data_IF_068247579652
#
_entry.id   IF_068247579652
#
_cell.length_a   1.000
_cell.length_b   1.000
_cell.length_c   1.000
_cell.angle_alpha   90.00
_cell.angle_beta   90.00
_cell.angle_gamma   90.00
#
_symmetry.space_group_name_H-M   'P 1'
#
loop_
_entity.id
_entity.type
_entity.pdbx_description
1 polymer ?
#
# COMPACT_ATOMS: atom_id res chain seq x y z
N UNK A 1 -24.20 38.93 -28.46
CA UNK A 1 -23.18 38.33 -27.16
C UNK A 1 -23.25 37.51 -26.16
N UNK A 2 -23.11 36.64 -26.00
CA UNK A 2 -23.88 35.70 -24.64
C UNK A 2 -22.78 35.52 -23.47
N UNK A 3 -23.22 35.50 -22.27
CA UNK A 3 -22.63 36.07 -21.17
C UNK A 3 -21.98 34.31 -20.67
N UNK A 4 -20.95 33.73 -20.72
CA UNK A 4 -20.36 32.77 -20.23
C UNK A 4 -20.07 32.65 -18.79
N UNK A 5 -21.15 32.34 -17.70
CA UNK A 5 -20.70 31.81 -16.46
C UNK A 5 -19.66 30.65 -15.99
N UNK A 6 -18.42 30.71 -15.76
CA UNK A 6 -18.10 29.13 -15.20
C UNK A 6 -18.63 28.98 -13.87
N UNK A 7 -19.23 28.25 -13.40
CA UNK A 7 -19.19 27.15 -12.75
C UNK A 7 -18.52 27.95 -11.26
N UNK A 8 -19.81 27.85 -10.35
CA UNK A 8 -19.35 27.91 -8.86
C UNK A 8 -18.51 26.66 -8.77
N UNK A 9 -17.02 26.63 -8.54
CA UNK A 9 -16.08 25.33 -7.55
C UNK A 9 -16.81 25.09 -6.53
N UNK A 10 -17.92 24.00 -6.89
CA UNK A 10 -18.06 23.24 -5.08
C UNK A 10 -17.08 22.71 -4.56
N UNK A 11 -17.34 22.85 -3.32
CA UNK A 11 -16.79 22.22 -2.14
C UNK A 11 -15.11 21.72 -2.52
N UNK A 12 -14.43 22.83 -1.36
CA UNK A 12 -13.21 21.56 -0.72
C UNK A 12 -13.77 20.04 -0.15
N UNK A 13 -14.24 19.60 -1.30
CA UNK A 13 -14.70 17.90 -1.41
C UNK A 13 -13.16 17.74 0.09
N UNK A 14 -13.51 17.30 1.61
CA UNK A 14 -12.11 16.55 2.10
C UNK A 14 -12.31 15.16 0.96
N UNK A 15 -11.43 14.88 0.60
CA UNK A 15 -10.87 13.62 -0.17
C UNK A 15 -10.71 12.62 1.18
N UNK A 16 -11.51 11.82 1.41
CA UNK A 16 -10.56 10.50 2.04
C UNK A 16 -9.54 10.36 1.98
N UNK A 17 -8.54 10.24 3.12
CA UNK A 17 -7.17 10.50 2.81
C UNK A 17 -7.07 9.54 2.54
N UNK A 18 -6.47 9.24 1.28
CA UNK A 18 -5.36 8.22 0.11
C UNK A 18 -4.79 7.54 1.24
N UNK A 19 -4.20 7.90 2.50
CA UNK A 19 -3.85 6.87 3.49
C UNK A 19 -4.79 6.35 4.27
N UNK A 20 -6.17 5.85 4.37
CA UNK A 20 -6.80 5.82 5.12
C UNK A 20 -6.91 4.22 4.64
N UNK A 21 -7.13 3.73 2.71
CA UNK A 21 -7.01 2.69 3.00
C UNK A 21 -6.00 1.55 2.43
N UNK A 22 -4.85 2.55 2.56
CA UNK A 22 -3.28 2.02 2.86
C UNK A 22 -3.08 1.44 4.12
N UNK A 23 -3.40 2.39 5.31
CA UNK A 23 -3.53 1.50 6.68
C UNK A 23 -4.14 0.72 6.78
N UNK A 24 -5.63 0.39 6.35
CA UNK A 24 -6.18 -0.68 6.39
C UNK A 24 -5.27 -1.78 5.63
N UNK A 25 -4.53 -1.60 4.28
CA UNK A 25 -3.93 -2.43 3.55
C UNK A 25 -2.61 -2.84 4.52
N UNK A 26 -1.68 -2.19 4.95
CA UNK A 26 -0.85 -2.61 5.55
C UNK A 26 -0.59 -3.67 6.88
N UNK A 27 -2.38 -3.19 8.08
CA UNK A 27 -2.59 -3.68 9.01
C UNK A 27 -2.93 -5.23 8.11
N UNK A 28 -3.69 -5.37 7.38
CA UNK A 28 -4.28 -6.59 6.89
C UNK A 28 -2.52 -7.28 6.62
N UNK A 29 -2.18 -6.54 5.86
CA UNK A 29 -0.49 -7.24 5.62
C UNK A 29 0.04 -8.05 6.69
N UNK A 30 0.20 -6.79 7.63
CA UNK A 30 1.10 -7.49 9.05
C UNK A 30 0.37 -8.60 9.31
N UNK A 31 -0.90 -9.07 9.49
CA UNK A 31 -1.70 -9.83 10.32
C UNK A 31 -1.61 -11.25 9.28
N UNK A 32 -1.08 -11.14 8.09
CA UNK A 32 -0.79 -12.02 7.46
C UNK A 32 0.63 -12.33 7.48
N UNK A 33 1.73 -11.99 7.57
CA UNK A 33 3.33 -11.90 7.69
C UNK A 33 3.39 -12.54 8.85
N UNK A 34 2.77 -12.17 9.66
CA UNK A 34 2.55 -12.38 11.54
C UNK A 34 2.88 -14.07 11.71
N UNK A 35 1.77 -14.54 10.56
CA UNK A 35 1.23 -16.25 11.23
C UNK A 35 1.95 -16.96 11.00
N UNK A 36 2.83 -16.97 11.94
CA UNK A 36 3.90 -18.34 12.34
C UNK A 36 4.07 -20.29 11.72
N UNK A 37 2.49 -20.17 11.27
CA UNK A 37 1.83 -21.19 10.69
C UNK A 37 2.10 -21.55 9.62
N UNK A 38 2.75 -20.51 9.18
CA UNK A 38 3.23 -20.43 7.50
C UNK A 38 4.46 -20.39 7.28
N UNK A 39 4.77 -20.67 5.78
CA UNK A 39 6.40 -20.95 5.60
C UNK A 39 6.36 -19.50 5.14
N UNK A 40 7.98 -18.98 5.18
CA UNK A 40 8.04 -16.93 4.89
C UNK A 40 7.68 -16.78 3.71
N UNK A 41 7.81 -17.33 2.35
CA UNK A 41 7.36 -17.11 1.35
C UNK A 41 5.87 -17.04 1.33
N UNK A 42 5.39 -17.88 1.72
CA UNK A 42 3.92 -18.18 1.51
C UNK A 42 3.32 -17.09 2.49
N UNK A 43 3.78 -16.47 3.46
CA UNK A 43 3.16 -15.11 4.43
C UNK A 43 3.33 -14.26 4.07
N UNK A 44 4.54 -14.03 2.95
CA UNK A 44 4.99 -12.74 2.02
C UNK A 44 3.89 -12.56 0.98
N UNK A 45 3.71 -14.05 0.12
CA UNK A 45 2.43 -13.59 -0.64
C UNK A 45 1.60 -13.45 -0.29
N UNK A 46 0.67 -13.87 0.59
CA UNK A 46 -0.45 -13.49 1.68
C UNK A 46 -0.81 -12.04 2.15
N UNK A 47 0.19 -11.59 2.34
CA UNK A 47 0.53 -10.38 2.80
C UNK A 47 -0.06 -9.57 1.87
N UNK A 48 0.73 -9.34 0.55
CA UNK A 48 0.64 -9.02 -0.81
C UNK A 48 -0.78 -8.66 -0.76
N UNK A 49 -0.94 -10.58 -1.31
CA UNK A 49 -2.65 -10.63 -1.73
C UNK A 49 -3.85 -10.12 -0.56
N UNK A 50 -3.31 -9.95 0.49
CA UNK A 50 -4.50 -8.80 1.62
C UNK A 50 -4.40 -7.25 1.29
N UNK A 51 -3.18 -6.69 0.68
CA UNK A 51 -2.54 -5.55 0.81
C UNK A 51 -3.75 -5.56 -0.48
N UNK A 52 -3.44 -5.99 -1.43
CA UNK A 52 -4.13 -5.99 -3.06
C UNK A 52 -5.89 -6.04 -2.37
N UNK A 53 -6.16 -6.68 -2.16
CA UNK A 53 -8.01 -6.73 -1.87
C UNK A 53 -8.26 -5.66 -1.11
N UNK A 54 -7.37 -4.79 -0.03
CA UNK A 54 -7.91 -3.69 0.50
C UNK A 54 -8.10 -2.41 -0.37
N UNK A 55 -6.75 -2.44 -1.10
CA UNK A 55 -6.53 -1.47 -2.18
C UNK A 55 -7.44 -1.97 -2.92
N UNK A 56 -7.96 -2.54 -3.52
CA UNK A 56 -8.82 -2.93 -4.86
C UNK A 56 -10.94 -2.50 -3.84
N UNK A 57 -10.55 -2.38 -2.53
CA UNK A 57 -11.82 -2.31 -2.34
C UNK A 57 -11.83 -0.84 -2.45
N UNK A 58 -10.99 0.34 -2.65
CA UNK A 58 -11.09 2.04 -2.98
C UNK A 58 -11.17 2.12 -4.04
N UNK A 59 -12.46 2.81 -4.24
CA UNK A 59 -11.87 3.27 -6.18
C UNK A 59 -11.09 3.94 -6.60
N UNK A 60 -10.68 4.76 -5.61
CA UNK A 60 -8.85 5.53 -6.16
C UNK A 60 -8.01 5.08 -5.84
N UNK A 61 -8.00 3.77 -5.45
CA UNK A 61 -6.61 3.06 -5.28
C UNK A 61 -7.23 1.28 -5.96
N UNK A 62 -7.97 1.68 -6.94
CA UNK A 62 -8.21 0.20 -7.49
C UNK A 62 -7.22 -0.27 -8.70
N UNK A 63 -6.54 -1.10 -9.15
CA UNK A 63 -5.67 -1.64 -9.92
C UNK A 63 -6.64 -1.39 -11.32
N UNK A 64 -6.12 -0.55 -12.28
CA UNK A 64 -6.41 -0.71 -13.94
C UNK A 64 -6.28 -1.80 -14.13
N UNK A 65 -6.98 -2.49 -15.39
CA UNK A 65 -6.66 -3.72 -15.85
C UNK A 65 -4.99 -3.91 -16.33
N UNK A 66 -4.52 -2.72 -16.55
CA UNK A 66 -2.72 -3.20 -16.90
C UNK A 66 -1.74 -2.84 -15.65
N UNK A 67 -2.44 -2.76 -14.81
CA UNK A 67 -1.04 -2.52 -13.57
C UNK A 67 -1.20 -3.38 -12.99
N UNK A 68 0.65 -3.57 -13.50
CA UNK A 68 1.26 -4.77 -12.33
C UNK A 68 0.88 -4.37 -10.42
N UNK A 69 1.30 -5.09 -9.76
CA UNK A 69 0.68 -5.14 -8.32
C UNK A 69 1.81 -4.03 -7.72
N UNK A 70 3.24 -4.34 -7.94
CA UNK A 70 4.44 -3.06 -8.24
C UNK A 70 3.72 -1.67 -8.22
N UNK A 71 2.93 -1.67 -9.32
CA UNK A 71 2.78 0.33 -9.75
C UNK A 71 0.75 0.56 -9.38
N UNK A 72 0.41 -0.72 -8.21
CA UNK A 72 -0.33 -0.07 -7.81
C UNK A 72 -0.06 0.78 -6.18
N UNK A 73 1.09 0.10 -5.82
CA UNK A 73 2.32 0.50 -5.04
C UNK A 73 2.92 1.55 -5.07
N UNK A 74 3.43 1.53 -6.20
CA UNK A 74 4.14 2.68 -6.52
C UNK A 74 3.07 3.79 -6.68
N UNK A 75 2.01 4.20 -6.90
CA UNK A 75 1.10 5.24 -6.72
C UNK A 75 0.79 5.94 -5.93
N UNK A 76 0.95 4.73 -4.36
CA UNK A 76 0.51 5.10 -3.20
C UNK A 76 1.73 5.49 -2.55
N UNK A 77 2.66 5.63 -2.99
CA UNK A 77 4.00 5.90 -2.88
C UNK A 77 4.29 7.32 -3.62
N UNK A 78 3.72 7.78 -4.94
CA UNK A 78 4.00 8.78 -6.02
C UNK A 78 2.90 10.16 -5.08
N UNK A 79 2.29 9.79 -4.21
CA UNK A 79 1.49 10.32 -3.16
C UNK A 79 2.37 11.02 -2.37
N UNK A 80 3.46 10.38 -1.91
CA UNK A 80 4.19 11.26 -1.02
C UNK A 80 3.79 10.62 0.86
N UNK A 81 3.02 10.01 0.64
CA UNK A 81 2.85 9.10 1.83
C UNK A 81 3.92 8.58 2.59
N UNK A 82 4.59 7.56 1.73
CA UNK A 82 5.64 6.65 2.41
C UNK A 82 6.81 7.34 2.11
N UNK A 83 7.63 6.48 3.00
CA UNK A 83 9.20 6.85 2.21
C UNK A 83 9.68 5.89 1.76
N UNK A 84 10.69 6.54 0.75
CA UNK A 84 11.03 5.66 -0.38
C UNK A 84 11.82 4.20 -0.07
N UNK A 85 12.35 4.04 1.10
CA UNK A 85 12.59 2.58 1.55
C UNK A 85 11.96 1.41 1.93
N UNK A 86 11.10 1.99 2.63
CA UNK A 86 9.55 1.27 2.96
C UNK A 86 9.30 0.33 2.20
N UNK A 87 9.02 1.41 0.47
CA UNK A 87 8.20 0.92 -0.06
C UNK A 87 8.92 -0.47 -1.01
N UNK A 88 10.17 0.43 -1.37
CA UNK A 88 11.23 -0.55 -2.18
C UNK A 88 11.27 -1.61 -1.43
N UNK A 89 11.76 -1.70 -0.38
CA UNK A 89 11.96 -3.18 0.38
C UNK A 89 10.58 -3.88 0.59
N UNK A 90 9.29 -3.54 0.57
CA UNK A 90 7.89 -4.33 0.04
C UNK A 90 7.82 -5.07 -1.08
N UNK A 91 8.36 -4.21 -2.44
CA UNK A 91 8.30 -4.36 -3.44
C UNK A 91 9.34 -5.55 -3.84
N UNK A 92 11.05 -5.36 -3.44
CA UNK A 92 11.54 -6.29 -3.52
C UNK A 92 11.29 -7.73 -3.08
N UNK A 93 10.62 -8.18 -1.56
CA UNK A 93 10.22 -8.82 -1.00
C UNK A 93 9.00 -9.72 -1.35
N UNK A 94 8.39 -8.62 -2.38
CA UNK A 94 6.79 -9.49 -2.95
C UNK A 94 7.52 -9.95 -4.37
N UNK A 95 8.28 -9.17 -5.46
CA UNK A 95 9.15 -9.85 -6.56
C UNK A 95 9.96 -11.03 -6.43
N UNK A 96 10.40 -10.78 -5.12
CA UNK A 96 11.53 -12.04 -4.96
C UNK A 96 10.55 -13.59 -4.42
N UNK A 97 9.67 -13.29 -3.88
CA UNK A 97 8.60 -14.42 -3.58
C UNK A 97 7.67 -14.74 -4.70
N UNK A 98 7.19 -14.23 -5.31
CA UNK A 98 6.69 -14.32 -6.46
C UNK A 98 7.20 -15.15 -7.55
N UNK A 99 8.50 -14.05 -8.00
CA UNK A 99 9.37 -14.66 -9.49
C UNK A 99 10.82 -15.38 -9.05
N UNK A 100 11.35 -15.60 -8.05
CA UNK A 100 12.77 -16.22 -7.89
C UNK A 100 12.04 -17.25 -6.44
N UNK A 101 12.92 -18.65 -7.42
CA UNK A 101 13.28 -19.34 -6.72
C UNK A 101 14.33 -19.43 -5.25
N UNK A 102 15.14 -18.50 -5.29
CA UNK A 102 15.74 -18.06 -4.02
C UNK A 102 15.12 -18.20 -2.36
N UNK A 103 15.58 -18.97 -1.63
CA UNK A 103 14.70 -19.68 -0.21
C UNK A 103 14.90 -18.66 0.28
N UNK A 104 13.71 -17.82 0.92
CA UNK A 104 13.24 -17.16 1.73
C UNK A 104 13.12 -17.19 3.02
N UNK A 105 14.08 -16.89 3.96
CA UNK A 105 13.98 -17.07 5.09
C UNK A 105 13.02 -16.53 6.40
N UNK A 106 12.93 -16.38 7.39
CA UNK A 106 12.13 -15.65 8.37
C UNK A 106 12.71 -14.13 8.56
N UNK A 107 14.37 -13.99 7.95
CA UNK A 107 15.04 -12.41 8.04
C UNK A 107 14.38 -11.87 7.15
N UNK A 108 13.38 -12.54 6.07
CA UNK A 108 12.81 -11.65 4.97
C UNK A 108 11.49 -11.41 5.56
N UNK A 109 10.92 -12.82 6.43
CA UNK A 109 9.40 -12.11 7.22
C UNK A 109 9.64 -10.68 8.01
N UNK A 110 10.73 -11.11 8.86
CA UNK A 110 11.14 -9.85 9.51
C UNK A 110 11.18 -8.35 8.86
N UNK A 111 12.14 -8.84 7.61
CA UNK A 111 11.93 -7.59 6.65
C UNK A 111 10.47 -7.31 6.34
N UNK A 112 9.99 -7.58 6.04
CA UNK A 112 8.61 -7.23 5.41
C UNK A 112 7.77 -6.48 6.79
N UNK A 113 7.35 -7.73 7.61
CA UNK A 113 7.15 -6.86 9.07
C UNK A 113 7.63 -5.64 9.36
N UNK A 114 8.90 -5.65 9.51
CA UNK A 114 9.59 -4.54 9.25
C UNK A 114 9.19 -2.89 8.31
N UNK A 115 8.96 -3.48 7.20
CA UNK A 115 8.85 -2.36 6.73
C UNK A 115 7.08 -1.77 6.47
N UNK A 116 6.01 -3.04 6.75
CA UNK A 116 4.44 -3.09 6.96
C UNK A 116 4.38 -1.83 8.44
N UNK A 117 5.22 -1.99 9.27
CA UNK A 117 4.95 -1.28 10.72
C UNK A 117 5.54 0.60 10.15
N UNK A 118 6.68 0.03 9.82
CA UNK A 118 7.15 1.71 8.92
C UNK A 118 6.19 2.30 7.84
N UNK A 119 5.36 1.61 7.14
CA UNK A 119 4.04 2.13 6.07
C UNK A 119 2.98 2.55 6.90
N UNK A 120 2.90 2.05 8.08
CA UNK A 120 1.46 2.39 9.05
C UNK A 120 2.45 3.49 10.31
N UNK A 121 3.50 3.62 10.33
CA UNK A 121 3.85 5.04 10.89
C UNK A 121 3.80 6.38 9.91
N UNK A 122 4.47 5.85 9.04
CA UNK A 122 4.40 7.29 7.84
C UNK A 122 3.17 7.56 7.80
N UNK A 123 1.83 6.67 7.28
CA UNK A 123 0.49 7.12 7.44
C UNK A 123 -0.20 7.81 8.65
N UNK A 124 0.21 7.65 9.79
CA UNK A 124 -0.26 8.17 11.09
C UNK A 124 0.35 9.41 11.09
N UNK A 125 1.71 9.71 10.73
CA UNK A 125 2.71 10.98 10.75
C UNK A 125 1.50 11.82 9.56
N UNK A 126 1.12 11.18 8.65
CA UNK A 126 1.01 12.53 7.67
C UNK A 126 -1.05 12.68 7.84
N UNK A 127 -1.65 11.61 8.36
CA UNK A 127 -3.15 11.96 9.23
C UNK A 127 -2.92 13.19 10.68
N UNK A 128 -1.79 13.03 11.16
CA UNK A 128 -1.17 13.96 12.26
C UNK A 128 -0.92 15.45 11.93
N UNK A 129 -0.47 15.66 10.58
CA UNK A 129 -0.54 16.78 9.61
C UNK A 129 -1.38 17.47 8.92
N UNK A 130 -2.71 16.45 8.74
CA UNK A 130 -3.73 16.77 7.75
C UNK A 130 -5.07 17.38 8.27
N UNK A 131 -5.01 16.72 10.50
CA UNK A 131 -5.84 17.17 10.90
C UNK A 131 -5.96 18.31 11.70
#
# INVERSE_FOLDING_TARGET
DPTVMPVRRAGRGETPTESEPLAVAAELGLAEVADRSREPRAAIIACYAAMERALAASPQAAPRDSDTPSEVLERAVDTRVLRPGSATTLVELFAEARFSTHTMTEDHRLAAEGALRAVLEDVQLQNAVAG
#
